data_IF_043570496836
#
_entry.id   IF_043570496836
#
_cell.length_a   1.000
_cell.length_b   1.000
_cell.length_c   1.000
_cell.angle_alpha   90.00
_cell.angle_beta   90.00
_cell.angle_gamma   90.00
#
_symmetry.space_group_name_H-M   'P 1'
#
loop_
_entity.id
_entity.type
_entity.pdbx_description
1 polymer ?
#
# COMPACT_ATOMS: atom_id res chain seq x y z
N UNK A 1 4.73 11.71 -17.53
CA UNK A 1 4.19 13.08 -16.57
C UNK A 1 2.90 13.00 -16.50
N UNK A 2 1.56 12.04 -16.57
CA UNK A 2 0.57 12.86 -16.28
C UNK A 2 -0.01 13.75 -15.40
N UNK A 3 -0.21 15.09 -15.68
CA UNK A 3 -0.80 15.97 -14.47
C UNK A 3 -2.19 15.98 -14.70
N UNK A 4 -2.56 14.86 -13.49
CA UNK A 4 -4.37 14.94 -13.46
C UNK A 4 -4.68 16.19 -12.84
N UNK A 5 -6.42 16.44 -13.56
CA UNK A 5 -6.75 16.98 -12.83
C UNK A 5 -7.74 17.08 -11.62
N UNK A 6 -8.30 17.33 -10.53
CA UNK A 6 -9.22 17.24 -9.53
C UNK A 6 -10.19 18.02 -9.36
N UNK A 7 -11.25 18.50 -9.26
CA UNK A 7 -12.37 19.47 -8.55
C UNK A 7 -12.47 19.30 -7.66
N UNK A 8 -11.96 20.52 -6.08
CA UNK A 8 -12.42 20.40 -4.85
C UNK A 8 -13.14 21.90 -4.70
N UNK A 9 -13.96 21.49 -3.84
CA UNK A 9 -14.80 22.86 -2.96
C UNK A 9 -14.34 22.73 -1.76
N UNK A 10 -14.06 24.41 -1.55
CA UNK A 10 -14.30 24.66 -0.01
C UNK A 10 -15.09 24.38 1.18
N UNK A 11 -14.68 23.04 2.15
CA UNK A 11 -15.89 22.51 3.21
C UNK A 11 -15.56 23.70 4.20
N UNK A 12 -17.20 24.00 5.11
CA UNK A 12 -17.74 24.57 5.64
C UNK A 12 -18.02 23.46 6.78
N UNK A 13 -17.91 22.50 6.60
CA UNK A 13 -18.30 21.46 7.81
C UNK A 13 -17.15 20.74 8.27
N UNK A 14 -16.77 20.90 9.39
CA UNK A 14 -15.08 20.47 10.07
C UNK A 14 -15.48 19.33 11.37
N UNK A 15 -14.42 18.89 11.92
CA UNK A 15 -14.35 17.34 12.56
C UNK A 15 -15.25 16.54 12.39
N UNK A 16 -16.14 16.17 13.74
CA UNK A 16 -16.71 15.17 13.78
C UNK A 16 -18.03 15.01 12.90
N UNK A 17 -18.91 16.09 11.92
CA UNK A 17 -19.68 16.28 11.34
C UNK A 17 -18.89 15.85 10.47
N UNK A 18 -17.78 15.58 9.79
CA UNK A 18 -17.56 15.32 8.34
C UNK A 18 -17.79 14.01 8.12
N UNK A 19 -18.34 13.06 8.43
CA UNK A 19 -18.58 11.71 8.36
C UNK A 19 -19.82 11.96 7.56
N UNK A 20 -20.74 12.98 7.62
CA UNK A 20 -22.05 13.26 6.63
C UNK A 20 -21.43 13.73 5.24
N UNK A 21 -20.89 13.90 5.62
CA UNK A 21 -20.52 13.93 4.08
C UNK A 21 -20.04 12.77 2.98
N UNK A 22 -19.91 11.58 3.85
CA UNK A 22 -19.78 10.38 2.81
C UNK A 22 -21.24 10.41 2.81
N UNK A 23 -22.61 10.40 3.21
CA UNK A 23 -23.39 10.35 2.98
C UNK A 23 -24.42 11.00 1.72
N UNK A 24 -23.73 12.22 1.36
CA UNK A 24 -23.88 13.12 0.19
C UNK A 24 -23.16 13.09 -0.95
N UNK A 25 -22.14 11.34 -1.18
CA UNK A 25 -21.04 11.28 -2.07
C UNK A 25 -20.00 12.02 -2.15
N UNK A 26 -20.04 12.66 -1.10
CA UNK A 26 -18.55 13.37 -1.05
C UNK A 26 -17.34 13.20 -0.25
N UNK A 27 -16.03 13.52 -0.61
CA UNK A 27 -15.19 13.12 0.62
C UNK A 27 -14.62 14.19 0.87
N UNK A 28 -14.31 13.87 2.60
CA UNK A 28 -13.75 15.01 3.11
C UNK A 28 -12.27 14.98 2.80
N UNK A 29 -11.41 15.91 2.83
CA UNK A 29 -9.84 15.85 2.13
C UNK A 29 -9.56 17.28 2.94
N UNK A 30 -7.78 17.58 2.94
CA UNK A 30 -7.66 18.58 3.65
C UNK A 30 -6.26 18.99 2.49
N UNK A 31 -6.21 20.08 2.01
CA UNK A 31 -5.06 20.49 1.44
C UNK A 31 -4.26 21.43 2.29
N UNK A 32 -2.85 21.25 2.56
CA UNK A 32 -1.79 21.52 3.59
C UNK A 32 -0.38 22.10 2.52
N UNK A 33 0.55 23.14 3.29
CA UNK A 33 1.63 23.17 2.71
C UNK A 33 2.79 24.41 3.38
N UNK A 34 4.17 24.23 3.25
CA UNK A 34 4.61 25.32 3.35
C UNK A 34 4.24 26.56 3.27
N UNK A 35 3.52 27.21 2.32
CA UNK A 35 3.20 28.23 2.35
C UNK A 35 2.18 28.72 2.64
N UNK A 36 1.15 27.50 3.18
CA UNK A 36 -0.95 27.61 3.57
C UNK A 36 -0.95 26.98 5.00
N UNK A 37 -1.65 27.89 5.37
CA UNK A 37 -2.44 27.14 6.37
C UNK A 37 -3.42 25.81 5.83
N UNK A 38 -3.64 25.07 6.68
CA UNK A 38 -4.56 23.57 6.45
C UNK A 38 -6.45 24.28 5.84
N UNK A 39 -5.84 23.86 4.93
CA UNK A 39 -7.63 24.30 4.40
C UNK A 39 -8.80 23.02 3.94
N UNK A 40 -9.29 22.67 4.96
CA UNK A 40 -10.33 21.86 4.54
C UNK A 40 -11.18 21.87 3.33
N UNK A 41 -11.23 20.98 2.49
CA UNK A 41 -12.11 20.98 1.20
C UNK A 41 -12.57 19.57 1.19
N UNK A 42 -13.24 19.48 0.19
CA UNK A 42 -14.18 18.42 0.00
C UNK A 42 -14.71 18.04 -1.77
N UNK A 43 -14.00 16.66 -1.54
CA UNK A 43 -13.92 16.26 -3.10
C UNK A 43 -15.68 15.45 -3.48
N UNK A 44 -15.79 15.27 -4.77
CA UNK A 44 -17.01 14.13 -5.26
C UNK A 44 -16.32 12.75 -5.30
N UNK A 45 -16.96 11.94 -4.64
CA UNK A 45 -16.52 10.31 -4.74
C UNK A 45 -16.14 9.54 -5.83
N UNK A 46 -17.24 10.13 -6.36
CA UNK A 46 -17.35 9.33 -8.13
C UNK A 46 -16.04 10.32 -8.67
N UNK A 47 -15.63 11.04 -8.98
CA UNK A 47 -14.82 11.52 -9.59
C UNK A 47 -13.29 11.18 -8.64
N UNK A 48 -13.17 10.89 -7.89
CA UNK A 48 -11.80 10.62 -6.77
C UNK A 48 -11.72 9.43 -7.07
N UNK A 49 -12.78 8.37 -6.92
CA UNK A 49 -12.69 7.12 -7.20
C UNK A 49 -12.03 6.49 -8.66
N UNK A 50 -12.54 7.17 -9.83
CA UNK A 50 -11.82 6.83 -10.99
C UNK A 50 -10.70 7.60 -10.98
N UNK A 51 -10.54 8.65 -10.26
CA UNK A 51 -9.15 9.31 -10.54
C UNK A 51 -8.31 7.99 -9.94
N UNK A 52 -8.27 7.94 -8.71
CA UNK A 52 -7.89 6.42 -7.90
C UNK A 52 -7.50 5.47 -8.15
N UNK A 53 -8.60 4.91 -9.53
CA UNK A 53 -8.25 3.51 -10.14
C UNK A 53 -7.51 3.83 -11.15
N UNK A 54 -7.48 4.81 -12.07
CA UNK A 54 -6.29 4.74 -12.76
C UNK A 54 -4.87 5.27 -12.62
N UNK A 55 -4.63 5.38 -10.80
CA UNK A 55 -3.34 6.09 -10.53
C UNK A 55 -3.17 5.10 -9.58
N UNK A 56 -1.99 4.64 -9.45
CA UNK A 56 -1.49 3.76 -8.01
C UNK A 56 -1.33 4.49 -7.07
N UNK A 57 -1.47 3.99 -5.50
CA UNK A 57 -1.60 4.52 -4.18
C UNK A 57 -0.25 5.52 -4.12
N UNK A 58 0.09 6.88 -3.84
CA UNK A 58 1.32 7.06 -3.18
C UNK A 58 1.70 8.59 -4.39
N UNK A 59 1.97 9.69 -4.10
CA UNK A 59 2.81 10.29 -4.29
C UNK A 59 2.33 11.31 -5.70
N UNK A 60 1.13 11.46 -6.09
CA UNK A 60 0.42 11.68 -7.58
C UNK A 60 0.71 13.35 -7.97
N UNK A 61 1.09 14.29 -8.43
CA UNK A 61 1.04 14.82 -8.64
C UNK A 61 -0.26 15.66 -9.25
N UNK A 62 -1.28 15.98 -8.93
CA UNK A 62 -2.53 16.61 -9.38
C UNK A 62 -2.93 17.91 -9.10
N UNK A 63 -3.03 18.64 -10.03
CA UNK A 63 -3.96 20.13 -10.34
C UNK A 63 -5.23 20.38 -9.82
N UNK A 64 -4.83 20.70 -8.38
CA UNK A 64 -6.49 20.96 -7.12
C UNK A 64 -6.81 22.08 -8.12
N UNK A 65 -8.48 21.94 -8.30
CA UNK A 65 -9.05 23.49 -9.07
C UNK A 65 -9.90 23.54 -7.71
N UNK A 66 -9.60 24.56 -7.03
CA UNK A 66 -10.92 24.85 -5.88
C UNK A 66 -11.78 25.81 -6.12
N UNK A 67 -12.82 25.44 -5.53
CA UNK A 67 -14.00 26.89 -6.34
C UNK A 67 -13.46 28.19 -5.62
N UNK A 68 -13.74 29.09 -6.20
CA UNK A 68 -13.15 30.62 -5.81
C UNK A 68 -11.51 30.76 -5.01
N UNK A 69 -10.98 29.87 -5.90
CA UNK A 69 -9.19 30.46 -5.33
C UNK A 69 -8.97 29.91 -6.71
N UNK A 70 -7.29 29.62 -6.93
CA UNK A 70 -6.61 29.67 -7.99
C UNK A 70 -6.10 28.36 -7.62
N UNK A 71 -6.17 27.37 -9.05
CA UNK A 71 -5.61 25.99 -9.13
C UNK A 71 -4.14 26.22 -8.63
N UNK A 72 -3.74 24.53 -7.39
CA UNK A 72 -2.60 24.49 -6.63
C UNK A 72 -1.95 23.26 -7.40
N UNK A 73 -1.08 23.34 -7.31
CA UNK A 73 -0.14 21.69 -7.65
C UNK A 73 0.07 21.21 -6.39
N UNK A 74 -0.84 19.90 -5.61
CA UNK A 74 -0.58 18.70 -4.78
C UNK A 74 -0.53 17.85 -4.76
N UNK A 75 0.09 17.01 -4.50
CA UNK A 75 0.62 15.79 -4.26
C UNK A 75 -0.24 15.43 -3.03
N UNK A 76 -0.92 13.94 -3.91
CA UNK A 76 -1.70 13.42 -2.61
C UNK A 76 -1.00 12.22 -2.16
N UNK A 77 -1.09 12.58 -0.38
CA UNK A 77 -0.08 12.04 0.57
C UNK A 77 -0.33 10.57 1.16
N UNK A 78 -1.99 10.71 1.73
CA UNK A 78 -2.68 9.79 2.28
C UNK A 78 -4.17 9.49 1.64
N UNK A 79 -4.37 8.14 1.49
CA UNK A 79 -5.58 8.22 1.45
C UNK A 79 -6.17 7.22 2.32
N UNK A 80 -7.12 7.70 3.30
CA UNK A 80 -7.28 6.59 4.43
C UNK A 80 -8.76 6.17 3.96
N UNK A 81 -8.73 4.36 4.34
CA UNK A 81 -9.91 3.61 3.88
C UNK A 81 -10.48 3.08 4.63
N UNK A 82 -11.84 2.60 4.62
CA UNK A 82 -12.34 2.12 5.73
C UNK A 82 -11.76 0.48 5.74
N UNK A 83 -11.91 0.36 6.93
CA UNK A 83 -11.53 -1.37 7.12
C UNK A 83 -12.36 -2.03 7.13
N UNK A 84 -13.50 -1.63 7.13
CA UNK A 84 -15.10 -2.47 7.23
C UNK A 84 -15.58 -2.59 5.90
N UNK A 85 -15.51 -1.44 4.85
CA UNK A 85 -16.22 -1.06 3.55
C UNK A 85 -15.70 -1.10 2.46
N UNK A 86 -14.20 -0.95 2.87
CA UNK A 86 -12.95 -0.44 1.76
C UNK A 86 -13.42 0.68 1.15
N UNK A 87 -13.83 1.37 1.45
CA UNK A 87 -14.75 3.15 0.94
C UNK A 87 -13.66 3.83 1.73
N UNK A 88 -13.09 5.32 0.87
CA UNK A 88 -12.47 6.25 1.37
C UNK A 88 -13.19 7.17 2.00
N UNK A 89 -12.17 7.22 3.24
CA UNK A 89 -12.60 8.12 4.38
C UNK A 89 -12.34 9.83 4.46
N UNK A 90 -10.77 9.75 3.91
CA UNK A 90 -10.25 11.08 3.69
C UNK A 90 -8.83 10.88 3.15
N UNK A 91 -9.52 11.82 2.56
CA UNK A 91 -7.82 12.33 1.57
C UNK A 91 -6.70 13.58 2.05
N UNK A 92 -5.36 13.49 2.02
CA UNK A 92 -4.40 14.63 2.43
C UNK A 92 -3.72 15.12 1.08
N UNK A 93 -3.67 16.10 0.81
CA UNK A 93 -3.02 16.76 -0.25
C UNK A 93 -1.95 17.78 0.10
N UNK A 94 -0.82 17.50 -0.13
CA UNK A 94 0.21 18.55 0.04
C UNK A 94 0.34 19.57 -0.98
N UNK A 95 0.42 20.70 -0.98
CA UNK A 95 0.93 21.73 -1.91
C UNK A 95 1.94 21.30 -1.74
N UNK A 96 2.89 21.25 -3.15
CA UNK A 96 4.05 21.26 -4.05
C UNK A 96 4.61 22.21 -4.73
N UNK A 97 5.67 22.65 -4.70
CA UNK A 97 6.89 23.54 -5.24
C UNK A 97 7.11 22.70 -6.50
N UNK A 98 7.32 22.93 -7.95
CA UNK A 98 7.87 22.23 -8.57
C UNK A 98 9.32 22.63 -8.56
N UNK A 99 10.39 23.31 -7.93
CA UNK A 99 11.33 23.70 -7.78
C UNK A 99 11.96 22.27 -6.67
N UNK A 100 11.20 21.97 -5.19
CA UNK A 100 11.91 21.47 -4.66
C UNK A 100 11.46 19.63 -4.59
N UNK A 101 12.82 19.14 -3.68
CA UNK A 101 12.45 17.84 -3.48
C UNK A 101 10.74 17.79 -2.68
N UNK A 102 10.52 16.73 -2.88
CA UNK A 102 9.29 15.80 -2.14
C UNK A 102 9.76 14.35 -1.41
N UNK A 103 8.86 14.12 -0.51
CA UNK A 103 9.37 12.81 -0.18
C UNK A 103 7.94 12.00 -0.49
N UNK A 104 7.91 10.96 -1.19
CA UNK A 104 6.88 9.99 -1.59
C UNK A 104 6.95 8.39 -1.32
N UNK A 105 5.48 8.34 -1.15
CA UNK A 105 5.43 6.45 -1.46
C UNK A 105 5.24 6.13 -2.70
N UNK A 106 6.20 5.54 -3.16
CA UNK A 106 6.11 4.73 -4.82
C UNK A 106 5.80 3.28 -4.81
N UNK A 107 4.66 2.82 -4.94
CA UNK A 107 4.34 1.23 -5.47
C UNK A 107 5.67 0.64 -6.38
N UNK A 108 5.68 -0.56 -6.25
CA UNK A 108 6.81 -1.32 -6.43
C UNK A 108 6.19 -2.32 -7.18
N UNK A 109 6.37 -2.54 -8.78
CA UNK A 109 5.38 -3.72 -9.54
C UNK A 109 6.22 -4.54 -9.68
N UNK A 110 6.48 -5.76 -9.07
CA UNK A 110 6.91 -7.10 -9.51
C UNK A 110 6.60 -7.25 -11.16
N UNK A 111 7.75 -7.96 -12.11
CA UNK A 111 7.66 -7.87 -13.49
C UNK A 111 8.77 -9.43 -13.33
N UNK A 112 7.63 -10.16 -14.22
CA UNK A 112 8.03 -11.45 -14.85
C UNK A 112 7.87 -12.80 -13.40
N UNK A 113 8.29 -13.70 -13.90
CA UNK A 113 8.35 -14.94 -12.84
C UNK A 113 8.77 -15.36 -12.80
N UNK A 114 9.48 -15.10 -11.36
CA UNK A 114 11.05 -15.88 -10.50
C UNK A 114 11.07 -17.81 -11.38
N UNK A 115 11.82 -17.59 -11.79
CA UNK A 115 13.11 -19.49 -11.67
C UNK A 115 12.41 -19.97 -10.39
N UNK A 116 12.69 -19.57 -9.50
CA UNK A 116 12.32 -20.60 -8.10
C UNK A 116 10.92 -20.63 -8.03
N UNK A 117 9.95 -19.51 -8.58
CA UNK A 117 8.44 -20.41 -8.56
C UNK A 117 8.31 -21.61 -9.41
N UNK A 118 8.66 -21.40 -10.27
CA UNK A 118 8.79 -22.47 -11.41
C UNK A 118 8.98 -23.95 -11.04
N UNK A 119 10.24 -23.70 -9.73
CA UNK A 119 10.78 -24.99 -9.10
C UNK A 119 9.94 -25.21 -8.05
N UNK A 120 8.44 -24.71 -7.68
CA UNK A 120 7.05 -25.59 -6.62
C UNK A 120 7.59 -24.17 -5.52
N UNK A 121 8.35 -23.08 -5.79
CA UNK A 121 9.02 -22.56 -4.60
C UNK A 121 7.65 -21.43 -4.56
N UNK A 122 7.48 -20.09 -3.39
CA UNK A 122 6.20 -19.60 -3.55
C UNK A 122 6.63 -17.90 -2.91
N UNK A 123 7.02 -17.25 -4.04
CA UNK A 123 6.98 -16.18 -4.52
C UNK A 123 6.45 -14.78 -3.05
N UNK A 124 6.84 -14.54 -2.17
CA UNK A 124 6.17 -13.41 -0.82
C UNK A 124 6.87 -12.38 -1.16
N UNK A 125 6.11 -11.42 -1.15
CA UNK A 125 6.41 -9.54 -1.19
C UNK A 125 6.21 -9.14 0.35
N UNK A 126 7.22 -8.68 0.71
CA UNK A 126 7.61 -8.53 2.02
C UNK A 126 7.54 -6.79 2.32
N UNK A 127 7.78 -6.15 0.85
CA UNK A 127 7.60 -4.42 0.64
C UNK A 127 6.82 -4.17 -0.87
N UNK A 128 5.87 -3.53 0.13
CA UNK A 128 4.58 -2.88 -1.58
C UNK A 128 5.04 -1.28 -2.34
N UNK A 129 5.99 -0.57 -0.78
CA UNK A 129 5.94 0.35 -1.48
C UNK A 129 7.03 1.27 -0.80
N UNK A 130 7.50 2.17 -1.26
CA UNK A 130 9.07 2.68 -1.19
C UNK A 130 9.22 4.25 -1.20
N UNK A 131 9.93 4.51 0.18
CA UNK A 131 9.97 5.93 0.53
C UNK A 131 11.03 6.40 -0.33
N UNK A 132 10.50 7.75 -1.35
CA UNK A 132 11.55 8.13 -2.53
C UNK A 132 11.66 9.37 -2.07
N UNK A 133 12.52 10.42 -2.16
CA UNK A 133 13.32 11.33 -2.67
C UNK A 133 12.99 12.14 -4.16
N UNK A 134 12.32 12.77 -4.72
CA UNK A 134 12.33 13.59 -6.18
C UNK A 134 11.80 14.67 -6.11
N UNK A 135 11.93 15.41 -7.11
CA UNK A 135 11.52 16.54 -7.59
C UNK A 135 9.71 15.64 -8.20
N UNK A 136 9.10 16.57 -7.96
CA UNK A 136 7.12 16.31 -8.66
C UNK A 136 6.97 16.30 -9.98
N UNK A 137 8.16 16.71 -11.05
CA UNK A 137 8.02 16.25 -11.99
C UNK A 137 9.03 14.86 -12.53
N UNK A 138 9.43 14.58 -11.95
CA UNK A 138 10.62 13.07 -11.96
C UNK A 138 9.69 12.21 -11.63
N UNK A 139 8.90 12.44 -10.77
CA UNK A 139 8.39 11.56 -9.45
C UNK A 139 7.69 10.45 -10.26
N UNK A 140 8.35 8.69 -10.54
CA UNK A 140 7.27 7.75 -11.28
C UNK A 140 6.09 7.15 -11.04
N UNK A 141 4.96 7.02 -11.07
CA UNK A 141 3.88 6.62 -10.79
C UNK A 141 3.98 4.78 -9.80
N UNK A 142 4.97 4.01 -10.53
CA UNK A 142 5.59 2.93 -9.76
C UNK A 142 7.06 2.67 -10.68
N UNK A 143 7.25 1.50 -9.17
CA UNK A 143 8.91 1.07 -9.89
C UNK A 143 8.46 -0.69 -10.37
N UNK A 144 9.12 -0.90 -11.27
CA UNK A 144 8.97 -1.97 -11.63
C UNK A 144 10.47 -3.05 -11.39
N UNK A 145 10.14 -4.10 -10.63
CA UNK A 145 11.52 -4.66 -9.97
C UNK A 145 11.12 -5.98 -10.97
N UNK A 146 12.02 -6.35 -11.39
CA UNK A 146 12.41 -7.45 -12.10
C UNK A 146 12.86 -8.72 -11.37
N UNK A 147 12.09 -9.78 -11.02
CA UNK A 147 12.42 -10.68 -10.58
C UNK A 147 12.26 -12.23 -11.33
N UNK A 148 12.49 -11.85 -12.41
CA UNK A 148 12.84 -13.30 -13.06
C UNK A 148 14.14 -14.17 -12.42
N UNK A 149 15.03 -13.34 -12.02
CA UNK A 149 16.35 -14.41 -11.83
C UNK A 149 16.81 -15.08 -10.73
N UNK A 150 15.54 -14.90 -9.31
CA UNK A 150 15.82 -15.45 -8.14
C UNK A 150 14.80 -16.61 -8.33
N UNK A 151 16.35 -17.33 -7.41
CA UNK A 151 15.41 -19.12 -7.36
C UNK A 151 15.61 -19.23 -5.92
N UNK A 152 14.99 -20.61 -5.60
CA UNK A 152 14.49 -21.06 -4.44
C UNK A 152 15.11 -20.73 -2.80
N UNK A 153 14.87 -19.82 -2.07
CA UNK A 153 15.72 -19.42 -0.79
C UNK A 153 16.35 -17.49 -1.09
N UNK A 154 16.01 -17.20 -2.50
CA UNK A 154 16.85 -15.98 -2.40
C UNK A 154 15.98 -14.76 -2.46
N UNK A 155 16.60 -13.77 -1.97
CA UNK A 155 15.89 -12.44 -1.80
C UNK A 155 15.90 -11.41 -2.43
N UNK A 156 15.35 -10.44 -3.20
CA UNK A 156 15.37 -8.79 -3.44
C UNK A 156 15.22 -8.03 -2.57
N UNK A 157 16.80 -7.57 -2.63
CA UNK A 157 16.70 -6.37 -1.49
C UNK A 157 16.19 -4.97 -2.02
N UNK A 158 16.09 -3.71 -1.51
CA UNK A 158 15.83 -2.43 -1.62
C UNK A 158 17.37 -1.82 -2.60
N UNK A 159 18.57 -1.99 -1.76
CA UNK A 159 19.88 -2.38 -2.47
C UNK A 159 19.82 -2.70 -4.68
N UNK A 160 19.06 -3.94 -4.74
CA UNK A 160 18.80 -3.93 -5.73
C UNK A 160 17.53 -3.17 -6.92
N UNK A 161 17.04 -2.53 -6.27
CA UNK A 161 15.87 -1.86 -7.02
C UNK A 161 16.62 -0.71 -7.76
N UNK A 162 16.45 -1.02 -9.43
CA UNK A 162 17.07 0.19 -10.52
C UNK A 162 16.26 1.35 -10.26
N UNK A 163 16.61 2.47 -9.61
CA UNK A 163 15.56 3.73 -8.95
C UNK A 163 16.10 4.69 -10.46
N UNK A 164 14.55 5.14 -11.11
CA UNK A 164 14.93 5.99 -12.19
C UNK A 164 15.65 6.86 -11.75
N UNK A 165 16.01 7.89 -13.12
CA UNK A 165 16.81 9.13 -13.25
C UNK A 165 16.51 10.45 -12.18
N UNK A 166 16.96 10.83 -11.45
CA UNK A 166 16.22 11.95 -10.18
C UNK A 166 15.41 11.46 -8.99
N UNK A 167 15.04 10.07 -8.45
CA UNK A 167 14.70 9.30 -7.64
C UNK A 167 15.90 9.28 -6.57
N UNK A 168 15.90 9.37 -5.26
CA UNK A 168 16.84 8.83 -4.58
C UNK A 168 15.59 7.70 -3.63
N UNK A 169 16.18 6.73 -3.23
CA UNK A 169 15.55 5.89 -2.41
C UNK A 169 15.64 5.79 -1.02
N UNK A 170 15.08 6.02 0.59
CA UNK A 170 15.33 6.57 1.50
C UNK A 170 15.33 5.44 2.48
N UNK A 171 14.63 4.69 1.92
CA UNK A 171 14.41 3.32 2.92
C UNK A 171 15.87 2.71 3.26
N UNK A 172 16.09 1.72 4.01
CA UNK A 172 16.91 0.96 4.17
C UNK A 172 17.25 0.05 3.32
N UNK A 173 18.27 -0.18 2.63
CA UNK A 173 19.04 -0.99 1.80
C UNK A 173 19.08 -2.03 1.79
N UNK A 174 18.49 -3.00 2.88
CA UNK A 174 18.87 -3.89 3.32
C UNK A 174 17.78 -4.18 3.67
N UNK A 175 16.86 -3.85 3.48
CA UNK A 175 15.07 -4.02 3.53
C UNK A 175 14.85 -5.19 2.22
N UNK A 176 14.20 -6.51 2.43
CA UNK A 176 13.93 -7.48 1.59
C UNK A 176 12.76 -7.06 1.17
N UNK A 177 12.70 -6.93 -0.04
CA UNK A 177 11.83 -6.18 -1.24
C UNK A 177 10.41 -7.64 -1.32
N UNK A 178 11.22 -8.53 -2.26
CA UNK A 178 10.76 -9.48 -2.44
C UNK A 178 11.36 -11.32 -1.91
N UNK A 179 10.67 -12.12 -1.67
CA UNK A 179 11.94 -13.17 -1.46
C UNK A 179 10.88 -14.74 -2.16
N UNK A 180 11.57 -15.43 -2.60
CA UNK A 180 10.88 -16.84 -3.31
C UNK A 180 11.44 -17.98 -1.76
N UNK A 181 9.91 -18.77 -1.12
CA UNK A 181 10.52 -19.68 -0.16
C UNK A 181 10.16 -20.71 -0.66
N UNK A 182 10.65 -21.90 0.23
CA UNK A 182 10.40 -23.21 -1.09
C UNK A 182 8.90 -23.57 0.10
N UNK A 183 8.35 -24.18 -0.91
CA UNK A 183 6.95 -24.85 -0.24
C UNK A 183 7.30 -25.85 1.19
N UNK A 184 6.21 -24.91 1.90
CA UNK A 184 6.26 -25.57 3.54
C UNK A 184 5.18 -27.23 2.94
N UNK A 185 6.19 -28.52 2.63
CA UNK A 185 4.86 -29.46 2.46
C UNK A 185 4.64 -29.40 3.76
N UNK A 186 2.75 -29.39 3.84
CA UNK A 186 2.28 -29.79 4.67
C UNK A 186 2.09 -31.60 4.69
N UNK A 187 2.98 -32.12 5.28
CA UNK A 187 2.79 -33.88 6.06
C UNK A 187 1.65 -33.49 6.63
N UNK A 188 0.83 -34.15 5.83
CA UNK A 188 -0.60 -34.59 6.21
C UNK A 188 0.28 -35.42 7.44
N UNK A 189 -0.54 -35.39 8.41
CA UNK A 189 0.55 -36.53 9.18
C UNK A 189 -0.60 -37.78 9.41
N UNK A 190 -0.44 -38.49 7.86
CA UNK A 190 -0.73 -40.42 7.62
C UNK A 190 0.47 -40.74 8.40
N UNK A 191 -0.01 -40.28 10.32
CA UNK A 191 0.47 -41.80 11.10
C UNK A 191 -0.88 -42.80 11.00
N UNK A 192 -1.15 -43.49 10.19
CA UNK A 192 -1.44 -45.21 10.18
C UNK A 192 -0.80 -45.74 10.97
N UNK A 193 -1.31 -45.83 12.36
CA UNK A 193 -1.75 -47.46 12.89
C UNK A 193 -0.11 -48.21 12.75
N UNK A 194 -0.10 -48.72 13.83
CA UNK A 194 0.23 -50.26 14.43
C UNK A 194 0.34 -50.36 15.91
N UNK A 195 0.42 -51.45 16.50
CA UNK A 195 -0.20 -51.69 18.05
C UNK A 195 0.86 -51.96 18.70
N UNK A 196 0.33 -51.72 20.12
CA UNK A 196 1.03 -53.20 20.98
C UNK A 196 0.07 -52.88 22.28
N UNK A 197 -0.96 -53.73 22.68
CA UNK A 197 -1.43 -54.25 23.64
C UNK A 197 -0.12 -54.40 24.64
N UNK A 198 -0.41 -54.38 25.90
CA UNK A 198 -0.86 -55.20 26.76
C UNK A 198 -2.24 -55.33 27.74
N UNK A 199 -2.64 -56.38 28.28
CA UNK A 199 -3.82 -56.71 28.81
C UNK A 199 -2.76 -56.70 29.96
N UNK A 200 -3.37 -56.41 31.60
CA UNK A 200 -3.60 -56.82 33.11
C UNK A 200 -4.83 -56.86 33.26
N UNK A 201 -5.21 -58.03 33.55
CA UNK A 201 -6.22 -58.42 34.58
C UNK A 201 -6.51 -58.20 36.37
N UNK A 202 -7.08 -57.05 36.69
CA UNK A 202 -8.11 -57.47 37.76
C UNK A 202 -7.86 -57.78 39.33
N UNK A 203 -8.51 -56.51 39.93
CA UNK A 203 -8.42 -56.63 41.37
C UNK A 203 -9.32 -55.88 42.07
N UNK A 204 -10.50 -55.84 41.51
CA UNK A 204 -11.64 -55.60 42.43
C UNK A 204 -11.58 -54.88 43.70
N UNK A 205 -12.66 -53.94 44.17
CA UNK A 205 -12.78 -53.84 45.47
C UNK A 205 -13.37 -52.42 45.16
N UNK A 206 -14.47 -51.57 45.67
CA UNK A 206 -16.09 -52.17 46.56
C UNK A 206 -17.00 -50.56 46.64
N UNK A 207 -17.86 -50.54 46.24
CA UNK A 207 -19.12 -49.74 47.04
C UNK A 207 -19.19 -48.19 46.89
N UNK A 208 -19.99 -47.72 46.87
CA UNK A 208 -21.33 -47.32 47.32
C UNK A 208 -20.68 -45.52 47.80
N UNK A 209 -21.57 -44.51 47.57
CA UNK A 209 -23.09 -44.28 47.61
C UNK A 209 -23.11 -42.95 46.60
#
# INVERSE_FOLDING_TARGET
TASSELTATPRTITGKSAHRLAAKGKIPAVLYGPGRDAMPIELDRHDFELFAAHHSSGGILVELKIDGAKPVNAMMREVQHSSVKGTILHVDFVEVAMNKPVHALITLHLVNDPEGVKSGGVLTTNLHEVNVEAKPGDLPEAIEVDVAGLGVGDSLHVSDIVAPKGVTVLDDLELVVASVQAPRAEVEEEFAEEAAEPEVIGAKSESEE
#
